data_IF_440861837620
#
_entry.id   IF_440861837620
#
_cell.length_a   1.000
_cell.length_b   1.000
_cell.length_c   1.000
_cell.angle_alpha   90.00
_cell.angle_beta   90.00
_cell.angle_gamma   90.00
#
_symmetry.space_group_name_H-M   'P 1'
#
loop_
_entity.id
_entity.type
_entity.pdbx_description
1 polymer ?
#
# COMPACT_ATOMS: atom_id res chain seq x y z
N UNK A 1 -1.62 5.28 41.69
CA UNK A 1 -1.58 5.12 40.17
C UNK A 1 -0.76 6.68 40.28
N UNK A 2 0.34 6.23 39.29
CA UNK A 2 1.72 7.29 39.10
C UNK A 2 1.82 7.97 38.29
N UNK A 3 2.45 9.11 38.30
CA UNK A 3 2.10 10.14 37.08
C UNK A 3 3.08 9.63 35.58
N UNK A 4 4.19 8.31 36.10
CA UNK A 4 4.63 7.26 35.11
C UNK A 4 3.76 6.75 34.20
N UNK A 5 2.70 6.51 34.78
CA UNK A 5 1.56 5.49 34.05
C UNK A 5 0.70 6.05 33.08
N UNK A 6 0.73 7.58 33.48
CA UNK A 6 0.24 8.50 31.85
C UNK A 6 1.13 9.19 31.12
N UNK A 7 2.22 9.15 31.05
CA UNK A 7 3.79 9.12 30.13
C UNK A 7 3.34 8.12 28.93
N UNK A 8 3.34 7.02 29.41
CA UNK A 8 3.27 5.66 28.60
C UNK A 8 2.43 5.79 27.38
N UNK A 9 0.98 6.38 28.04
CA UNK A 9 -0.24 6.67 27.25
C UNK A 9 -0.49 7.21 25.97
N UNK A 10 0.46 8.73 26.26
CA UNK A 10 0.77 9.80 25.20
C UNK A 10 1.64 9.53 23.64
N UNK A 11 2.75 8.12 24.24
CA UNK A 11 4.04 7.53 23.15
C UNK A 11 3.37 6.76 22.23
N UNK A 12 2.10 6.09 22.72
CA UNK A 12 1.02 5.01 21.76
C UNK A 12 0.61 5.56 19.74
N UNK A 13 0.63 7.12 20.34
CA UNK A 13 0.23 7.24 18.75
C UNK A 13 1.98 8.00 17.76
N UNK A 14 2.53 7.38 18.61
CA UNK A 14 4.33 8.21 18.00
C UNK A 14 5.02 6.77 17.43
N UNK A 15 4.60 5.47 18.06
CA UNK A 15 5.56 4.31 17.27
C UNK A 15 5.33 3.82 15.86
N UNK A 16 6.42 3.77 15.07
CA UNK A 16 6.53 3.57 13.56
C UNK A 16 6.20 2.60 13.21
N UNK A 17 4.73 2.72 12.21
CA UNK A 17 4.49 1.73 11.59
C UNK A 17 4.96 1.61 10.75
N UNK A 18 5.15 -0.19 10.33
CA UNK A 18 5.88 -0.85 9.09
C UNK A 18 4.69 -1.37 8.41
N UNK A 19 4.95 -1.53 7.11
CA UNK A 19 4.55 -1.63 5.81
C UNK A 19 5.36 -2.59 4.65
N UNK A 20 4.23 -3.65 4.29
CA UNK A 20 4.94 -4.86 3.45
C UNK A 20 4.73 -4.92 2.25
N UNK A 21 4.51 -4.24 1.08
CA UNK A 21 3.87 -4.65 -0.43
C UNK A 21 4.30 -5.64 -0.49
N UNK A 22 3.38 -6.41 -1.70
CA UNK A 22 3.33 -7.49 -2.52
C UNK A 22 2.65 -6.71 -3.79
N UNK A 23 3.34 -7.15 -5.04
CA UNK A 23 3.05 -7.08 -6.35
C UNK A 23 2.41 -8.47 -7.15
N UNK A 24 1.56 -8.61 -7.26
CA UNK A 24 0.66 -9.89 -7.95
C UNK A 24 0.28 -9.79 -9.12
N UNK A 25 0.93 -10.74 -9.93
CA UNK A 25 0.32 -10.64 -11.39
C UNK A 25 0.26 -11.76 -11.99
N UNK A 26 0.74 -12.51 -11.64
CA UNK A 26 0.09 -14.10 -11.86
C UNK A 26 -0.75 -14.83 -11.00
N UNK A 27 -2.06 -14.27 -10.38
CA UNK A 27 -2.98 -14.52 -9.56
C UNK A 27 -4.55 -13.54 -9.93
N UNK A 28 -5.56 -14.51 -9.96
CA UNK A 28 -6.86 -14.19 -10.11
C UNK A 28 -7.57 -12.87 -8.86
N UNK A 29 -8.14 -12.02 -8.97
CA UNK A 29 -8.70 -10.95 -7.80
C UNK A 29 -9.85 -12.26 -6.99
N UNK A 30 -10.14 -13.40 -7.44
CA UNK A 30 -10.50 -14.39 -6.79
C UNK A 30 -9.47 -15.12 -5.83
N UNK A 31 -8.69 -15.39 -6.15
CA UNK A 31 -7.63 -16.66 -5.69
C UNK A 31 -7.08 -15.78 -4.73
N UNK A 32 -7.05 -14.38 -4.98
CA UNK A 32 -6.11 -13.32 -3.72
C UNK A 32 -7.18 -13.07 -2.81
N UNK A 33 -8.52 -12.84 -3.32
CA UNK A 33 -9.71 -12.41 -1.90
C UNK A 33 -9.69 -14.21 -1.07
N UNK A 34 -9.65 -15.29 -1.91
CA UNK A 34 -9.88 -16.53 -1.20
C UNK A 34 -8.99 -16.22 0.02
N UNK A 35 -7.27 -16.29 -0.36
CA UNK A 35 -5.92 -16.71 0.36
C UNK A 35 -6.26 -15.46 1.57
N UNK A 36 -6.90 -13.81 1.47
CA UNK A 36 -7.15 -13.33 2.21
C UNK A 36 -8.30 -13.77 3.40
N UNK A 37 -8.78 -14.45 2.76
CA UNK A 37 -10.43 -14.70 3.69
C UNK A 37 -10.09 -16.13 4.68
N UNK A 38 -9.21 -16.63 3.99
CA UNK A 38 -8.81 -17.64 4.87
C UNK A 38 -7.48 -18.01 5.78
N UNK A 39 -7.24 -16.64 5.50
CA UNK A 39 -5.86 -16.40 6.19
C UNK A 39 -5.85 -17.11 7.67
N UNK A 40 -4.90 -17.15 8.36
CA UNK A 40 -4.95 -18.09 9.77
C UNK A 40 -5.66 -16.81 10.82
N UNK A 41 -4.67 -15.57 10.52
CA UNK A 41 -5.42 -14.44 11.57
C UNK A 41 -6.73 -13.73 10.99
N UNK A 42 -7.38 -14.52 10.23
CA UNK A 42 -8.88 -14.32 10.02
C UNK A 42 -8.82 -12.83 9.72
N UNK A 43 -8.79 -12.45 8.19
CA UNK A 43 -9.09 -10.76 7.92
C UNK A 43 -10.68 -10.79 7.22
N UNK A 44 -10.94 -9.74 8.02
CA UNK A 44 -12.52 -9.15 7.68
C UNK A 44 -12.50 -8.16 6.87
N UNK A 45 -13.13 -7.85 5.80
CA UNK A 45 -13.39 -6.50 5.22
C UNK A 45 -14.06 -5.88 6.40
N UNK A 46 -13.93 -4.56 6.79
CA UNK A 46 -14.20 -3.37 6.99
C UNK A 46 -14.20 -2.43 6.78
N UNK A 47 -14.39 -2.13 5.51
CA UNK A 47 -15.20 -0.97 4.96
C UNK A 47 -15.33 -1.25 3.69
N UNK A 48 -16.33 -0.51 3.42
CA UNK A 48 -17.32 -1.10 1.73
C UNK A 48 -15.99 -0.59 0.52
N UNK A 49 -15.81 -1.72 -0.58
CA UNK A 49 -15.01 -1.05 -1.47
C UNK A 49 -15.33 0.01 -1.87
N UNK A 50 -13.85 1.19 -2.32
CA UNK A 50 -13.99 2.47 -2.77
C UNK A 50 -12.81 3.02 -4.37
N UNK A 51 -13.38 3.84 -5.06
CA UNK A 51 -12.59 4.15 -5.95
C UNK A 51 -11.70 5.12 -5.09
N UNK A 52 -10.14 4.76 -5.78
CA UNK A 52 -9.26 5.79 -5.18
C UNK A 52 -8.42 6.26 -6.80
N UNK A 53 -8.72 7.95 -6.29
CA UNK A 53 -7.95 8.38 -7.25
C UNK A 53 -6.54 9.29 -6.56
N UNK A 54 -5.74 9.03 -7.20
CA UNK A 54 -4.28 9.75 -6.78
C UNK A 54 -3.27 10.74 -7.39
N UNK A 55 -3.05 11.78 -7.63
CA UNK A 55 -2.38 12.62 -8.00
C UNK A 55 -0.26 12.25 -7.30
N UNK A 56 -0.05 12.37 -8.16
CA UNK A 56 1.64 12.32 -8.00
C UNK A 56 1.81 13.77 -8.89
N UNK A 57 2.61 14.22 -7.88
CA UNK A 57 3.27 15.92 -8.27
C UNK A 57 5.06 15.40 -8.48
N UNK A 58 5.44 15.77 -9.21
CA UNK A 58 6.98 15.85 -9.38
C UNK A 58 8.03 17.35 -10.28
N UNK A 59 9.26 17.10 -9.94
CA UNK A 59 9.80 18.60 -10.81
C UNK A 59 10.24 18.05 -12.13
N UNK A 60 10.48 18.91 -12.76
CA UNK A 60 11.02 18.73 -14.13
C UNK A 60 12.01 17.62 -14.48
N UNK A 61 11.75 16.89 -15.65
CA UNK A 61 12.85 15.83 -15.54
C UNK A 61 12.55 14.82 -14.65
N UNK A 62 11.88 14.23 -13.60
CA UNK A 62 11.83 13.26 -12.11
C UNK A 62 12.77 13.31 -11.53
N UNK A 63 13.34 14.75 -11.45
CA UNK A 63 14.59 14.93 -10.49
C UNK A 63 14.28 14.54 -9.23
N UNK A 64 13.09 14.86 -8.82
CA UNK A 64 12.51 14.47 -7.40
C UNK A 64 12.58 12.76 -7.14
N UNK A 65 11.91 11.88 -7.90
CA UNK A 65 12.19 10.57 -8.44
C UNK A 65 13.54 10.08 -8.27
N UNK A 66 14.28 10.73 -8.59
CA UNK A 66 15.72 10.58 -8.15
C UNK A 66 16.73 10.72 -6.67
N UNK A 67 16.27 11.75 -6.45
CA UNK A 67 17.00 12.76 -5.21
C UNK A 67 16.31 12.88 -4.04
N UNK A 68 15.38 12.49 -3.80
CA UNK A 68 14.09 12.80 -2.34
C UNK A 68 14.19 14.16 -2.18
N UNK A 69 14.69 15.07 -3.11
CA UNK A 69 14.80 16.72 -2.45
C UNK A 69 13.54 17.28 -2.64
N UNK A 70 12.76 18.26 -1.98
CA UNK A 70 12.03 18.69 -2.12
C UNK A 70 12.01 20.45 -2.53
N UNK A 71 12.35 20.65 -3.44
CA UNK A 71 11.89 22.25 -3.93
C UNK A 71 10.65 22.16 -4.78
N UNK A 72 9.89 22.82 -4.00
CA UNK A 72 8.16 23.12 -3.77
C UNK A 72 7.85 23.34 -5.38
N UNK A 73 9.20 24.35 -5.74
CA UNK A 73 8.79 25.71 -6.93
C UNK A 73 8.23 25.56 -8.23
N UNK A 74 8.20 23.80 -8.54
CA UNK A 74 8.55 23.37 -10.32
C UNK A 74 7.55 22.17 -10.19
N UNK A 75 6.69 21.90 -9.40
CA UNK A 75 5.65 20.71 -9.62
C UNK A 75 4.81 20.61 -10.49
N UNK A 76 5.10 19.45 -11.54
CA UNK A 76 4.38 19.15 -12.36
C UNK A 76 3.54 17.80 -11.71
N UNK A 77 2.06 17.56 -12.34
CA UNK A 77 1.25 16.30 -12.36
C UNK A 77 2.41 15.51 -12.74
N UNK A 78 2.99 14.25 -12.67
CA UNK A 78 4.20 13.25 -13.05
C UNK A 78 2.94 11.80 -13.29
N UNK A 79 2.10 11.83 -12.22
CA UNK A 79 1.01 10.44 -12.77
C UNK A 79 -0.38 11.16 -11.72
N UNK A 80 -1.27 10.23 -12.61
CA UNK A 80 -2.57 10.35 -11.91
C UNK A 80 -3.06 8.37 -11.63
N UNK A 81 -3.19 8.00 -10.78
CA UNK A 81 -3.85 6.53 -10.67
C UNK A 81 -5.00 6.55 -10.30
N UNK A 82 -5.87 5.74 -11.08
CA UNK A 82 -6.80 5.49 -10.38
C UNK A 82 -6.63 4.17 -10.43
N UNK A 83 -7.53 3.27 -8.74
CA UNK A 83 -8.19 2.18 -8.61
C UNK A 83 -9.27 1.53 -7.55
N UNK A 84 -9.50 0.19 -7.76
CA UNK A 84 -10.39 -0.02 -6.86
C UNK A 84 -9.96 -0.44 -5.10
N UNK A 85 -9.84 -0.01 -4.42
CA UNK A 85 -9.27 -0.63 -2.92
C UNK A 85 -10.53 -0.86 -2.05
N UNK A 86 -10.20 -2.24 -1.22
CA UNK A 86 -10.64 -2.98 -0.42
C UNK A 86 -9.95 -3.40 0.98
N UNK A 87 -10.19 -3.18 2.38
CA UNK A 87 -9.95 -2.99 3.62
C UNK A 87 -10.08 -4.71 4.40
N UNK A 88 -9.34 -4.96 4.70
CA UNK A 88 -9.20 -5.94 5.90
C UNK A 88 -8.37 -5.33 6.68
N UNK A 89 -8.86 -6.54 8.12
CA UNK A 89 -8.45 -5.99 9.77
C UNK A 89 -8.76 -8.07 10.08
N UNK A 90 -7.13 -8.31 10.43
CA UNK A 90 -7.29 -9.34 11.09
C UNK A 90 -8.05 -9.46 12.86
N UNK A 91 -8.69 -10.06 13.14
CA UNK A 91 -9.24 -10.68 14.21
C UNK A 91 -8.78 -10.10 15.17
N UNK A 92 -7.50 -10.02 15.23
CA UNK A 92 -6.69 -9.41 16.51
C UNK A 92 -6.75 -8.30 16.80
N UNK A 93 -6.82 -7.29 15.41
CA UNK A 93 -6.86 -6.02 14.74
C UNK A 93 -5.11 -5.74 14.93
N UNK A 94 -4.27 -6.72 15.22
CA UNK A 94 -2.96 -6.35 14.63
C UNK A 94 -2.14 -5.80 13.97
N UNK A 95 -3.21 -6.48 12.54
CA UNK A 95 -2.69 -6.08 10.83
C UNK A 95 -3.92 -6.16 9.99
N UNK A 96 -3.25 -5.12 9.24
CA UNK A 96 -4.48 -4.56 8.20
C UNK A 96 -4.06 -4.60 7.25
N UNK A 97 -4.73 -4.86 6.00
CA UNK A 97 -4.22 -5.18 4.61
C UNK A 97 -5.29 -4.13 3.51
N UNK A 98 -4.36 -3.54 3.23
CA UNK A 98 -5.17 -2.78 1.53
C UNK A 98 -5.14 -4.03 0.18
N UNK A 99 -6.25 -4.19 -0.31
CA UNK A 99 -6.28 -4.78 -1.87
C UNK A 99 -6.55 -3.69 -2.58
N UNK A 100 -5.26 -3.19 -3.45
CA UNK A 100 -5.82 -2.68 -4.67
C UNK A 100 -5.90 -3.55 -6.08
N UNK A 101 -6.65 -2.76 -6.84
CA UNK A 101 -7.02 -4.00 -8.10
C UNK A 101 -7.69 -3.07 -9.44
N UNK A 102 -7.69 -3.02 -10.57
CA UNK A 102 -7.97 -2.33 -11.94
C UNK A 102 -7.26 -1.47 -11.62
N UNK A 103 -6.14 -1.33 -11.53
CA UNK A 103 -5.10 0.10 -11.67
C UNK A 103 -4.84 0.98 -12.95
N UNK A 104 -4.99 1.78 -12.64
CA UNK A 104 -4.61 2.47 -13.82
C UNK A 104 -3.99 3.54 -13.79
N UNK A 105 -3.06 3.80 -14.24
CA UNK A 105 -1.93 4.74 -14.73
C UNK A 105 -2.04 6.08 -15.80
N UNK A 106 -2.20 7.34 -15.53
CA UNK A 106 -1.76 8.24 -16.39
C UNK A 106 -0.78 8.71 -16.47
N UNK A 107 0.11 9.52 -17.16
CA UNK A 107 0.86 10.82 -17.13
C UNK A 107 -0.16 11.41 -18.25
N UNK A 108 0.24 12.87 -17.86
CA UNK A 108 -0.31 13.84 -18.27
C UNK A 108 -0.36 13.76 -19.88
N UNK A 109 0.67 14.00 -20.50
CA UNK A 109 1.24 13.99 -21.90
C UNK A 109 0.62 12.29 -22.50
N UNK A 110 0.52 11.53 -22.30
CA UNK A 110 0.03 9.78 -22.36
C UNK A 110 -1.24 9.72 -22.20
N UNK A 111 -1.72 8.72 -23.50
CA UNK A 111 -3.06 7.75 -23.36
C UNK A 111 -3.13 7.32 -21.45
N UNK A 112 -4.54 6.96 -21.36
CA UNK A 112 -4.85 6.01 -19.92
C UNK A 112 -4.35 4.42 -20.08
N UNK A 113 -2.84 4.18 -19.63
CA UNK A 113 -2.91 2.70 -19.45
C UNK A 113 -3.92 1.80 -18.10
N UNK A 114 -4.16 1.00 -18.62
CA UNK A 114 -5.46 0.34 -17.84
C UNK A 114 -4.75 -0.85 -17.47
N UNK A 115 -4.32 -1.23 -16.12
CA UNK A 115 -3.91 -2.66 -15.50
C UNK A 115 -4.88 -3.57 -14.59
N UNK A 116 -5.35 -4.56 -15.78
CA UNK A 116 -6.27 -5.42 -14.95
C UNK A 116 -5.95 -6.66 -14.45
N UNK A 117 -4.80 -6.72 -14.41
CA UNK A 117 -4.49 -7.99 -14.01
C UNK A 117 -3.41 -8.30 -13.29
N UNK A 118 -3.01 -6.99 -12.85
CA UNK A 118 -1.85 -6.75 -11.23
C UNK A 118 -2.74 -6.00 -10.41
N UNK A 119 -2.47 -6.43 -9.08
CA UNK A 119 -3.24 -6.49 -7.85
C UNK A 119 -1.82 -5.78 -6.61
N UNK A 120 -2.34 -5.22 -6.09
CA UNK A 120 -1.02 -4.59 -4.80
C UNK A 120 -1.54 -4.71 -3.55
N UNK A 121 -1.40 -5.80 -2.75
CA UNK A 121 -1.32 -6.09 -1.68
C UNK A 121 -0.86 -5.84 -0.53
N UNK A 122 -1.08 -4.25 0.45
CA UNK A 122 -0.32 -4.10 1.52
C UNK A 122 -0.47 -4.67 3.15
N UNK A 123 0.06 -4.97 3.74
CA UNK A 123 -0.13 -5.31 5.15
C UNK A 123 0.67 -4.47 6.00
N UNK A 124 0.08 -3.73 6.84
CA UNK A 124 0.11 -2.92 7.89
C UNK A 124 -0.03 -3.01 9.35
N UNK A 125 0.96 -2.61 10.17
CA UNK A 125 1.32 -3.02 11.52
C UNK A 125 1.88 -2.36 12.30
N UNK A 126 2.27 -2.30 13.38
CA UNK A 126 3.02 -1.44 14.45
C UNK A 126 3.90 -2.09 14.68
N UNK A 127 5.24 -1.41 15.16
CA UNK A 127 6.69 -2.05 15.71
C UNK A 127 7.09 -3.08 16.34
N UNK A 128 6.37 -3.43 17.17
CA UNK A 128 6.45 -4.49 18.09
C UNK A 128 5.41 -5.68 17.35
N UNK A 129 4.88 -5.81 16.40
CA UNK A 129 4.58 -7.05 15.52
C UNK A 129 5.27 -7.26 14.50
N UNK A 130 6.83 -6.79 14.31
CA UNK A 130 7.25 -7.22 13.32
C UNK A 130 7.58 -8.60 12.88
N UNK A 131 8.46 -9.40 14.10
CA UNK A 131 8.15 -10.77 14.16
C UNK A 131 7.01 -11.70 13.77
N UNK A 132 5.83 -11.17 14.49
CA UNK A 132 4.73 -11.96 13.77
C UNK A 132 4.04 -11.29 12.25
N UNK A 133 4.41 -10.19 11.76
CA UNK A 133 4.04 -9.84 10.48
C UNK A 133 5.64 -10.78 9.53
N UNK A 134 6.18 -11.46 10.01
CA UNK A 134 7.09 -12.32 8.84
C UNK A 134 6.37 -13.33 8.76
N UNK A 135 5.79 -14.07 9.88
CA UNK A 135 4.86 -15.11 9.58
C UNK A 135 3.31 -14.84 9.10
N UNK A 136 3.01 -13.65 9.54
CA UNK A 136 1.67 -13.79 8.45
C UNK A 136 2.12 -13.13 6.90
N UNK A 137 3.19 -12.36 6.59
CA UNK A 137 3.42 -12.43 5.31
C UNK A 137 3.93 -13.90 4.96
N UNK A 138 4.43 -14.32 5.38
CA UNK A 138 5.14 -15.87 4.95
C UNK A 138 3.71 -16.60 4.29
N UNK A 139 2.55 -16.81 4.80
CA UNK A 139 1.41 -17.31 4.23
C UNK A 139 1.07 -16.73 3.09
N UNK A 140 1.78 -15.59 2.34
CA UNK A 140 0.76 -15.45 1.14
C UNK A 140 1.76 -15.41 0.32
N UNK A 141 1.41 -16.36 -0.93
CA UNK A 141 2.31 -16.94 -1.70
C UNK A 141 3.01 -16.06 -2.54
N UNK A 142 3.11 -14.55 -2.13
CA UNK A 142 3.74 -13.65 -3.50
C UNK A 142 4.85 -12.72 -2.90
N UNK A 143 5.45 -12.17 -4.14
CA UNK A 143 7.22 -11.74 -3.62
C UNK A 143 7.00 -10.42 -2.97
N UNK A 144 7.33 -10.38 -2.07
CA UNK A 144 7.25 -8.69 -1.13
C UNK A 144 8.59 -7.91 -2.21
N UNK A 145 7.70 -6.93 -2.38
CA UNK A 145 8.41 -5.76 -3.16
C UNK A 145 8.60 -4.25 -1.98
N UNK A 146 9.34 -3.64 -2.60
CA UNK A 146 9.72 -2.26 -1.78
C UNK A 146 9.02 -0.85 -2.67
N UNK A 147 8.99 -1.62 -3.86
CA UNK A 147 8.32 -0.27 -4.98
C UNK A 147 7.06 0.07 -4.80
N UNK A 148 6.90 1.97 -4.63
CA UNK A 148 5.91 2.32 -4.72
C UNK A 148 5.21 2.19 -5.85
N UNK A 149 3.46 2.82 -5.97
CA UNK A 149 2.79 2.97 -7.01
C UNK A 149 2.78 3.88 -7.84
N UNK A 150 3.66 5.03 -7.52
CA UNK A 150 4.38 5.96 -8.25
C UNK A 150 5.60 5.44 -8.59
N UNK A 151 6.63 4.77 -8.41
CA UNK A 151 7.87 3.67 -8.77
C UNK A 151 6.99 2.94 -10.40
N UNK A 152 6.00 2.27 -9.88
CA UNK A 152 5.68 0.99 -10.49
C UNK A 152 4.67 1.67 -12.05
N UNK A 153 4.15 3.31 -11.41
CA UNK A 153 3.39 4.26 -12.41
C UNK A 153 4.54 4.23 -13.80
N UNK A 154 5.09 5.56 -13.26
CA UNK A 154 6.93 5.41 -14.34
C UNK A 154 7.57 4.63 -14.47
N UNK A 155 8.12 3.41 -14.32
CA UNK A 155 7.75 2.03 -14.95
C UNK A 155 7.13 1.55 -15.99
N UNK A 156 5.51 1.92 -15.72
CA UNK A 156 4.81 1.23 -17.09
C UNK A 156 5.07 2.34 -18.28
N UNK A 157 4.98 3.28 -17.94
CA UNK A 157 4.80 4.37 -18.28
C UNK A 157 5.85 4.93 -19.15
N UNK A 158 7.08 4.47 -18.95
CA UNK A 158 8.60 4.64 -19.38
C UNK A 158 8.62 3.64 -20.55
#
# INVERSE_FOLDING_TARGET
MSVMDNIFDLTRGNEPRYERKFFISNSTLYEIKSLIKLHPVCFKEVFPQRRVNNIYLDSFGLENYLDNKFYLLQLRVSSLNNYFRQYYVSADKKFRLTLDFDLCFCKPEKLIERDNSNCILELKYDYEYDDDARNVSAEFPFRMTKSSKHTMGIEKLS
#
